data_IF_618325833083
#
_entry.id   IF_618325833083
#
_cell.length_a   1.000
_cell.length_b   1.000
_cell.length_c   1.000
_cell.angle_alpha   90.00
_cell.angle_beta   90.00
_cell.angle_gamma   90.00
#
_symmetry.space_group_name_H-M   'P 1'
#
loop_
_entity.id
_entity.type
_entity.pdbx_description
1 polymer ?
#
# COMPACT_ATOMS: atom_id res chain seq x y z
N UNK A 1 -12.48 27.36 5.89
CA UNK A 1 -11.57 26.93 6.29
C UNK A 1 -11.84 25.28 6.96
N UNK A 2 -12.28 24.54 7.01
CA UNK A 2 -12.85 23.31 8.03
C UNK A 2 -11.98 23.29 9.08
N UNK A 3 -12.69 23.64 10.25
CA UNK A 3 -11.49 22.88 11.48
C UNK A 3 -11.41 20.82 10.97
N UNK A 4 -10.19 20.87 11.30
CA UNK A 4 -10.30 19.41 11.49
C UNK A 4 -10.18 18.93 13.34
N UNK A 5 -10.63 17.97 14.05
CA UNK A 5 -10.62 17.68 15.19
C UNK A 5 -9.57 15.84 15.57
N UNK A 6 -8.86 16.13 15.78
CA UNK A 6 -8.30 14.39 16.04
C UNK A 6 -8.51 14.54 18.02
N UNK A 7 -9.44 12.87 17.40
CA UNK A 7 -9.45 12.36 18.86
C UNK A 7 -9.02 11.34 19.18
N UNK A 8 -8.72 10.06 19.88
CA UNK A 8 -8.28 8.86 20.26
C UNK A 8 -9.68 8.16 20.84
N UNK A 9 -9.93 7.04 20.75
CA UNK A 9 -10.60 5.99 21.37
C UNK A 9 -10.67 4.30 21.32
N UNK A 10 -11.37 3.88 21.94
CA UNK A 10 -11.54 2.61 21.59
C UNK A 10 -12.46 1.73 20.87
N UNK A 11 -12.74 1.05 20.12
CA UNK A 11 -13.58 0.34 19.49
C UNK A 11 -14.57 -0.53 20.74
N UNK A 12 -15.51 -0.48 20.97
CA UNK A 12 -16.52 -1.05 21.80
C UNK A 12 -17.20 -1.74 21.02
N UNK A 13 -18.28 -3.50 21.30
CA UNK A 13 -18.90 -4.19 20.84
C UNK A 13 -18.63 -4.38 18.87
N UNK A 14 -16.96 -3.74 18.54
CA UNK A 14 -17.17 -4.08 17.15
C UNK A 14 -17.33 -2.82 16.43
N UNK A 15 -18.33 -2.09 16.84
CA UNK A 15 -19.08 -1.00 16.09
C UNK A 15 -19.28 0.43 16.41
N UNK A 16 -19.29 0.41 18.37
CA UNK A 16 -18.68 1.77 18.56
C UNK A 16 -17.62 2.68 19.40
N UNK A 17 -17.42 3.39 18.73
CA UNK A 17 -16.24 3.95 19.24
C UNK A 17 -16.60 4.98 20.38
N UNK A 18 -15.66 4.54 21.61
CA UNK A 18 -15.94 5.92 22.77
C UNK A 18 -14.41 6.29 22.77
N UNK A 19 -14.89 8.05 22.92
CA UNK A 19 -13.64 9.02 22.41
C UNK A 19 -13.16 8.66 24.19
N UNK A 20 -11.94 9.07 24.50
CA UNK A 20 -11.90 9.59 25.63
C UNK A 20 -11.15 10.94 25.91
N UNK A 21 -11.77 11.60 24.67
CA UNK A 21 -11.69 13.18 25.29
C UNK A 21 -13.06 13.63 24.27
N UNK A 22 -13.73 14.14 24.44
CA UNK A 22 -15.30 14.67 23.96
C UNK A 22 -14.16 15.93 22.94
N UNK A 23 -15.08 15.62 21.86
CA UNK A 23 -14.84 16.76 20.58
C UNK A 23 -15.39 17.81 20.46
N UNK A 24 -15.33 18.88 20.73
CA UNK A 24 -16.04 20.68 21.00
C UNK A 24 -16.64 20.74 19.60
N UNK A 25 -17.59 19.56 18.67
CA UNK A 25 -18.06 19.96 17.76
C UNK A 25 -19.99 19.28 18.23
N UNK A 26 -20.47 20.37 17.80
CA UNK A 26 -21.90 20.15 17.41
C UNK A 26 -22.79 19.99 15.78
N UNK A 27 -23.80 18.91 15.99
CA UNK A 27 -24.17 18.48 14.88
C UNK A 27 -23.56 17.16 13.91
N UNK A 28 -23.85 16.90 12.38
CA UNK A 28 -23.62 15.99 11.36
C UNK A 28 -22.18 16.32 11.25
N UNK A 29 -20.99 15.25 11.64
CA UNK A 29 -19.63 15.30 11.18
C UNK A 29 -19.14 14.50 10.49
N UNK A 30 -18.58 14.55 9.75
CA UNK A 30 -17.87 13.51 8.55
C UNK A 30 -16.76 12.76 9.16
N UNK A 31 -16.51 11.26 9.99
CA UNK A 31 -15.64 10.85 10.75
C UNK A 31 -14.97 9.73 9.43
N UNK A 32 -13.79 10.14 9.63
CA UNK A 32 -12.71 9.43 9.33
C UNK A 32 -12.10 8.36 10.61
N UNK A 33 -11.55 7.31 10.05
CA UNK A 33 -11.32 6.37 11.24
C UNK A 33 -10.24 5.68 11.01
N UNK A 34 -9.19 6.04 11.62
CA UNK A 34 -7.96 5.15 11.60
C UNK A 34 -7.68 4.33 12.54
N UNK A 35 -7.98 3.01 12.20
CA UNK A 35 -8.05 1.62 13.01
C UNK A 35 -6.21 1.73 13.21
N UNK A 36 -5.78 1.47 14.35
CA UNK A 36 -4.27 0.85 14.58
C UNK A 36 -4.87 -0.67 15.27
N UNK A 37 -4.96 -1.25 14.01
CA UNK A 37 -5.12 -2.87 13.93
C UNK A 37 -3.70 -2.86 14.47
N UNK A 38 -3.69 -4.42 15.89
CA UNK A 38 -2.48 -4.75 16.54
C UNK A 38 -1.89 -5.65 15.60
N UNK A 39 -2.72 -6.34 14.16
CA UNK A 39 -2.42 -6.53 13.10
C UNK A 39 -1.06 -5.69 12.33
N UNK A 40 0.20 -6.26 12.63
CA UNK A 40 1.15 -5.46 11.57
C UNK A 40 0.90 -5.51 10.75
N UNK A 41 1.28 -4.71 9.66
CA UNK A 41 0.85 -4.44 8.11
C UNK A 41 1.93 -5.18 7.79
N UNK A 42 1.35 -6.87 7.68
CA UNK A 42 1.53 -8.10 7.25
C UNK A 42 2.50 -7.96 5.68
N UNK A 43 1.56 -7.05 5.02
CA UNK A 43 2.23 -6.69 3.69
C UNK A 43 3.17 -6.04 3.42
N UNK A 44 3.94 -5.44 4.69
CA UNK A 44 4.92 -4.59 4.53
C UNK A 44 6.27 -5.57 5.34
N UNK A 45 5.79 -6.15 6.30
CA UNK A 45 7.18 -6.72 7.10
C UNK A 45 7.79 -7.57 6.38
N UNK A 46 6.75 -8.07 5.55
CA UNK A 46 8.28 -9.92 5.27
C UNK A 46 7.87 -9.52 3.60
N UNK A 47 7.76 -8.28 2.83
CA UNK A 47 7.87 -8.50 1.24
C UNK A 47 9.15 -8.91 1.62
N UNK A 48 10.34 -8.68 1.80
CA UNK A 48 11.34 -9.00 1.26
C UNK A 48 11.82 -10.32 1.36
N UNK A 49 11.15 -11.38 2.71
CA UNK A 49 11.75 -12.70 3.07
C UNK A 49 10.50 -13.41 1.55
N UNK A 50 9.28 -12.71 1.48
CA UNK A 50 8.21 -13.64 0.63
C UNK A 50 9.28 -13.40 -0.82
N UNK A 51 9.75 -12.21 -1.02
CA UNK A 51 10.54 -12.18 -2.92
C UNK A 51 11.55 -13.21 -2.75
N UNK A 52 12.51 -13.44 -1.76
CA UNK A 52 13.47 -14.24 -1.64
C UNK A 52 12.81 -15.57 -1.44
N UNK A 53 11.88 -16.08 -0.71
CA UNK A 53 11.37 -17.35 -1.11
C UNK A 53 10.77 -17.80 -2.25
N UNK A 54 10.47 -16.74 -3.23
CA UNK A 54 9.92 -16.81 -4.50
C UNK A 54 11.28 -16.94 -5.70
N UNK A 55 12.19 -16.12 -5.54
CA UNK A 55 13.64 -16.36 -5.94
C UNK A 55 14.14 -17.81 -5.58
N UNK A 56 14.30 -18.40 -4.76
CA UNK A 56 14.90 -19.70 -4.75
C UNK A 56 14.07 -20.66 -5.02
N UNK A 57 12.42 -20.29 -4.88
CA UNK A 57 11.39 -21.49 -5.60
C UNK A 57 12.15 -21.44 -7.38
N UNK A 58 12.05 -20.47 -7.78
CA UNK A 58 12.28 -20.18 -9.65
C UNK A 58 13.95 -20.74 -9.67
N UNK A 59 15.01 -20.39 -8.89
CA UNK A 59 16.22 -20.71 -9.15
C UNK A 59 16.11 -22.34 -8.72
N UNK A 60 15.17 -23.22 -7.87
CA UNK A 60 15.61 -24.47 -8.15
C UNK A 60 14.61 -25.48 -8.96
N UNK A 61 13.81 -24.67 -9.54
CA UNK A 61 13.36 -25.26 -11.02
C UNK A 61 14.18 -25.21 -12.28
N UNK A 62 15.23 -24.28 -12.44
CA UNK A 62 16.14 -23.81 -13.19
C UNK A 62 15.95 -22.79 -13.84
N UNK A 63 15.14 -21.97 -13.54
CA UNK A 63 15.12 -20.54 -13.89
C UNK A 63 16.13 -19.85 -14.10
N UNK A 64 16.62 -19.32 -14.63
CA UNK A 64 17.88 -17.93 -15.07
C UNK A 64 16.93 -16.33 -14.83
N UNK A 65 17.36 -16.11 -13.56
CA UNK A 65 16.63 -14.69 -13.58
C UNK A 65 17.82 -13.82 -14.52
N UNK A 66 16.85 -12.58 -15.17
CA UNK A 66 17.19 -11.98 -16.31
C UNK A 66 18.48 -10.99 -15.38
N UNK A 67 19.32 -10.75 -16.24
CA UNK A 67 20.21 -9.37 -15.72
C UNK A 67 19.79 -8.19 -15.06
N UNK A 68 20.16 -6.84 -14.44
CA UNK A 68 20.04 -6.24 -14.25
C UNK A 68 19.38 -5.06 -15.64
N UNK A 69 21.19 -5.59 -16.42
CA UNK A 69 20.57 -4.83 -17.79
C UNK A 69 19.78 -5.38 -19.19
N UNK A 70 19.47 -6.65 -18.96
CA UNK A 70 18.45 -7.16 -19.34
C UNK A 70 17.04 -6.76 -19.09
N UNK A 71 16.38 -6.38 -17.63
CA UNK A 71 15.93 -5.87 -17.21
C UNK A 71 15.51 -4.76 -17.10
N UNK A 72 16.66 -3.77 -17.25
CA UNK A 72 16.42 -2.06 -17.74
C UNK A 72 16.10 -2.10 -19.19
N UNK A 73 16.63 -2.81 -20.24
CA UNK A 73 16.63 -3.31 -21.55
C UNK A 73 14.88 -3.23 -21.72
N UNK A 74 14.62 -4.49 -21.29
CA UNK A 74 13.04 -4.83 -21.48
C UNK A 74 12.25 -3.82 -21.13
N UNK A 75 12.16 -3.12 -19.78
CA UNK A 75 11.37 -1.82 -19.16
C UNK A 75 11.05 -1.01 -20.30
N UNK A 76 12.57 -0.10 -21.13
CA UNK A 76 12.65 0.63 -21.72
C UNK A 76 11.94 0.09 -23.51
N UNK A 77 11.99 -0.96 -23.50
CA UNK A 77 11.19 -1.31 -24.61
C UNK A 77 9.63 -1.10 -24.17
N UNK A 78 9.15 -1.98 -23.28
CA UNK A 78 7.68 -1.66 -22.83
C UNK A 78 7.32 -0.54 -22.70
N UNK A 79 8.08 0.85 -22.15
CA UNK A 79 7.88 2.23 -22.15
C UNK A 79 7.53 2.79 -23.62
N UNK A 80 8.52 2.29 -24.42
CA UNK A 80 8.60 3.04 -26.04
C UNK A 80 7.57 2.38 -26.45
N UNK A 81 7.32 1.19 -26.71
CA UNK A 81 5.97 -0.36 -26.89
C UNK A 81 4.10 1.30 -26.31
N UNK A 82 4.66 1.50 -25.09
CA UNK A 82 3.56 1.73 -24.87
C UNK A 82 3.17 3.28 -24.95
N UNK A 83 4.01 4.11 -25.43
CA UNK A 83 4.60 5.42 -26.01
C UNK A 83 4.07 5.97 -27.32
N UNK A 84 4.41 4.58 -28.38
CA UNK A 84 3.77 4.97 -29.57
C UNK A 84 2.64 4.08 -29.84
N UNK A 85 2.15 3.10 -29.01
CA UNK A 85 0.56 2.82 -28.50
C UNK A 85 -0.37 4.11 -28.04
N UNK A 86 -0.24 4.72 -27.60
CA UNK A 86 -0.73 5.82 -26.68
C UNK A 86 -0.87 7.11 -27.89
N UNK A 87 -0.16 7.18 -28.93
CA UNK A 87 0.22 8.29 -30.19
C UNK A 87 0.35 9.37 -29.32
N UNK A 88 1.15 9.67 -28.23
CA UNK A 88 1.73 10.87 -27.45
C UNK A 88 2.86 10.95 -28.13
N UNK A 89 2.90 11.39 -29.42
CA UNK A 89 4.19 11.88 -29.78
C UNK A 89 3.76 13.22 -29.74
N UNK A 90 4.45 13.59 -28.74
CA UNK A 90 4.41 15.64 -28.77
C UNK A 90 6.04 15.75 -29.34
#
# INVERSE_FOLDING_TARGET
MSRIYEAVGTIEDGSTIVLETPLPVRGRVKVQIHAETAEPDVALTDREAVLQAIHQRQRARGHKPMSPEEVEAYIRQTRSEDVDATGLSG
#
